data_IF_289742030436
#
_entry.id   IF_289742030436
#
_cell.length_a   1.000
_cell.length_b   1.000
_cell.length_c   1.000
_cell.angle_alpha   90.00
_cell.angle_beta   90.00
_cell.angle_gamma   90.00
#
_symmetry.space_group_name_H-M   'P 1'
#
loop_
_entity.id
_entity.type
_entity.pdbx_description
1 polymer ?
#
# COMPACT_ATOMS: atom_id res chain seq x y z
N UNK A 1 10.24 -2.33 -0.45
CA UNK A 1 10.24 -2.42 1.27
C UNK A 1 9.87 -1.29 2.02
N UNK A 2 9.33 -0.66 2.36
CA UNK A 2 8.68 0.04 2.90
C UNK A 2 8.49 -0.42 4.71
N UNK A 3 9.41 -0.72 5.07
CA UNK A 3 10.08 -1.52 6.55
C UNK A 3 9.21 -0.57 7.42
N UNK A 4 9.60 0.41 7.73
CA UNK A 4 8.70 1.88 8.46
C UNK A 4 7.21 1.46 8.64
N UNK A 5 6.47 0.97 7.54
CA UNK A 5 5.35 1.54 8.13
C UNK A 5 4.65 0.06 7.87
N UNK A 6 4.98 -1.05 8.27
CA UNK A 6 5.05 -1.92 9.09
C UNK A 6 4.46 -3.24 7.63
N UNK A 7 4.49 -2.68 6.27
CA UNK A 7 4.30 -3.94 5.45
C UNK A 7 5.38 -3.91 4.81
N UNK A 8 5.51 -5.12 3.93
CA UNK A 8 6.08 -5.74 3.01
C UNK A 8 5.52 -5.28 1.93
N UNK A 9 6.17 -4.64 0.88
CA UNK A 9 5.72 -4.18 -0.36
C UNK A 9 6.47 -4.65 -1.74
N UNK A 10 5.75 -5.04 -2.84
CA UNK A 10 6.14 -4.94 -4.07
C UNK A 10 5.80 -3.90 -5.06
N UNK A 11 6.76 -3.45 -5.67
CA UNK A 11 5.52 -2.62 -7.06
C UNK A 11 5.34 -3.14 -8.46
N UNK A 12 4.53 -2.93 -8.92
CA UNK A 12 4.45 -3.33 -10.74
C UNK A 12 3.86 -2.22 -10.71
N UNK A 13 4.87 -1.47 -11.83
CA UNK A 13 4.72 -0.47 -12.71
C UNK A 13 4.07 -0.63 -13.71
N UNK A 14 3.34 0.08 -14.29
CA UNK A 14 2.67 0.20 -15.55
C UNK A 14 2.74 1.88 -16.22
N UNK A 15 2.12 2.01 -17.43
CA UNK A 15 2.68 2.84 -18.06
C UNK A 15 1.65 4.00 -17.18
N UNK A 16 0.98 4.09 -16.64
CA UNK A 16 0.38 5.17 -16.35
C UNK A 16 -0.13 5.32 -14.80
N UNK A 17 0.00 3.48 -14.49
CA UNK A 17 0.03 3.58 -12.84
C UNK A 17 0.88 2.65 -12.13
N UNK A 18 1.42 2.78 -10.74
CA UNK A 18 1.86 1.99 -9.98
C UNK A 18 0.75 1.19 -9.06
N UNK A 19 0.57 -0.10 -9.39
CA UNK A 19 0.39 -1.24 -8.16
C UNK A 19 1.13 -1.35 -7.11
N UNK A 20 0.66 -1.33 -6.24
CA UNK A 20 1.25 -1.88 -4.86
C UNK A 20 1.13 -3.22 -4.10
N UNK A 21 1.46 -3.69 -4.55
CA UNK A 21 0.99 -4.92 -3.80
C UNK A 21 1.78 -5.58 -1.67
N UNK A 22 0.97 -5.19 -1.23
CA UNK A 22 1.26 -4.97 0.10
C UNK A 22 0.87 -6.40 0.83
N UNK A 23 1.97 -7.14 1.80
CA UNK A 23 2.33 -7.89 2.98
C UNK A 23 1.91 -7.18 4.28
N UNK A 24 1.12 -8.07 5.26
CA UNK A 24 1.84 -7.47 6.86
C UNK A 24 3.20 -8.14 6.81
N UNK A 25 4.02 -6.92 7.61
CA UNK A 25 5.54 -6.96 7.92
C UNK A 25 5.35 -7.86 9.68
N UNK A 26 4.56 -8.22 9.93
CA UNK A 26 4.11 -8.60 11.22
C UNK A 26 2.85 -8.22 11.40
N UNK A 27 2.60 -9.23 13.36
CA UNK A 27 0.70 -9.05 13.23
C UNK A 27 0.45 -7.99 13.96
N UNK A 28 1.23 -6.96 13.93
CA UNK A 28 0.87 -5.52 14.57
C UNK A 28 0.58 -4.33 12.88
N UNK A 29 0.82 -5.08 11.88
CA UNK A 29 0.89 -4.47 10.84
C UNK A 29 -0.54 -3.70 10.83
N UNK A 30 -0.66 -2.09 9.97
CA UNK A 30 -1.97 -1.58 9.84
C UNK A 30 -3.08 -2.04 9.14
N UNK A 31 -2.42 -2.90 8.37
CA UNK A 31 -3.42 -4.16 7.40
C UNK A 31 -3.33 -5.33 7.90
N UNK A 32 -3.40 -6.11 8.72
CA UNK A 32 -3.40 -7.02 9.70
C UNK A 32 -4.93 -7.22 9.63
N UNK A 33 -6.38 -6.37 9.79
CA UNK A 33 -7.37 -6.64 10.42
C UNK A 33 -7.93 -6.58 8.84
N UNK A 34 -7.78 -5.61 7.54
CA UNK A 34 -7.83 -6.05 6.40
C UNK A 34 -8.14 -7.34 5.68
N UNK A 35 -6.29 -8.06 6.24
CA UNK A 35 -6.61 -9.56 5.19
C UNK A 35 -7.39 -10.55 5.98
N UNK A 36 -7.49 -10.84 7.34
CA UNK A 36 -8.01 -11.22 8.39
C UNK A 36 -9.14 -11.55 7.60
N UNK A 37 -10.36 -10.21 7.11
CA UNK A 37 -11.36 -9.83 6.70
C UNK A 37 -11.58 -10.50 5.26
N UNK A 38 -10.48 -10.35 4.51
CA UNK A 38 -10.45 -10.64 3.09
C UNK A 38 -9.30 -11.93 2.89
N UNK A 39 -9.24 -13.10 3.41
CA UNK A 39 -8.62 -14.24 3.02
C UNK A 39 -7.91 -14.17 1.83
N UNK A 40 -8.44 -13.81 1.23
CA UNK A 40 -8.18 -13.66 -0.84
C UNK A 40 -7.70 -12.66 -1.16
N UNK A 41 -7.22 -11.62 -0.44
CA UNK A 41 -6.61 -10.31 -0.79
C UNK A 41 -7.91 -9.52 -1.14
N UNK A 42 -7.22 -8.08 -1.64
CA UNK A 42 -8.17 -7.38 -2.19
C UNK A 42 -7.67 -5.56 -2.63
N UNK A 43 -8.58 -4.83 -2.85
CA UNK A 43 -8.18 -3.78 -2.91
C UNK A 43 -8.43 -2.81 -2.20
N UNK A 44 -7.07 -2.56 -1.07
CA UNK A 44 -7.37 -1.66 0.09
C UNK A 44 -7.82 -0.78 0.35
N UNK A 45 -6.68 0.32 -0.82
CA UNK A 45 -6.92 1.68 -0.91
C UNK A 45 -6.43 2.36 -2.32
N UNK A 46 -7.01 3.28 -2.82
CA UNK A 46 -6.20 3.68 -4.21
C UNK A 46 -5.76 5.16 -3.80
N UNK A 47 -4.50 5.93 -4.07
CA UNK A 47 -3.49 6.64 -4.30
C UNK A 47 -3.91 7.76 -5.26
N UNK A 48 -4.42 8.32 -5.22
CA UNK A 48 -4.69 9.36 -6.75
C UNK A 48 -3.17 10.66 -6.12
N UNK A 49 -2.67 10.83 -7.35
CA UNK A 49 -1.55 11.78 -7.35
C UNK A 49 -1.97 13.30 -7.46
N UNK A 50 -2.27 14.22 -6.75
CA UNK A 50 -2.36 15.70 -6.37
C UNK A 50 -1.16 16.03 -6.81
N UNK A 51 -1.25 16.87 -7.47
CA UNK A 51 -0.07 17.50 -8.85
C UNK A 51 0.53 18.20 -7.79
N UNK A 52 0.35 19.12 -6.51
CA UNK A 52 0.63 20.06 -5.58
C UNK A 52 1.27 19.92 -4.40
N UNK A 53 1.38 18.60 -3.99
CA UNK A 53 1.70 18.32 -2.20
C UNK A 53 3.19 19.15 -2.73
N UNK A 54 4.21 19.18 -3.21
CA UNK A 54 5.59 19.67 -3.43
C UNK A 54 5.49 21.11 -2.97
N UNK A 55 4.39 22.38 -3.12
CA UNK A 55 4.66 23.46 -3.64
C UNK A 55 4.32 24.10 -2.06
N UNK A 56 3.86 23.08 -1.34
CA UNK A 56 3.64 23.67 0.59
C UNK A 56 4.52 23.16 1.63
N UNK A 57 5.20 22.43 1.30
CA UNK A 57 6.25 22.27 2.47
C UNK A 57 7.80 22.82 1.87
#
# INVERSE_FOLDING_TARGET
>A
PIKEHGVTTVFVQLDNVNIELIQPLSDNSPISKFIESNKNGGLHHQTVGLFWLYLLL
#
